data_IF_019743317619
#
_entry.id   IF_019743317619
#
_cell.length_a   1.000
_cell.length_b   1.000
_cell.length_c   1.000
_cell.angle_alpha   90.00
_cell.angle_beta   90.00
_cell.angle_gamma   90.00
#
_symmetry.space_group_name_H-M   'P 1'
#
loop_
_entity.id
_entity.type
_entity.pdbx_description
1 polymer ?
#
# COMPACT_ATOMS: atom_id res chain seq x y z
N UNK A 1 -19.04 -12.85 -18.46
CA UNK A 1 -18.28 -11.63 -17.89
C UNK A 1 -17.07 -12.00 -18.77
N UNK A 2 -16.38 -11.45 -19.62
CA UNK A 2 -15.31 -11.58 -20.63
C UNK A 2 -13.92 -11.57 -20.30
N UNK A 3 -13.89 -13.13 -20.05
CA UNK A 3 -12.20 -12.94 -19.99
C UNK A 3 -11.52 -12.85 -21.45
N UNK A 4 -11.18 -11.99 -21.79
CA UNK A 4 -10.18 -11.87 -23.34
C UNK A 4 -9.35 -12.60 -22.53
N UNK A 5 -8.54 -13.44 -23.14
CA UNK A 5 -7.48 -13.63 -23.34
C UNK A 5 -6.86 -14.25 -25.63
N UNK A 6 -5.18 -13.99 -25.18
CA UNK A 6 -5.51 -14.49 -26.62
C UNK A 6 -5.33 -15.73 -27.24
N UNK A 7 -5.15 -16.89 -26.40
CA UNK A 7 -5.73 -18.24 -26.84
C UNK A 7 -5.95 -18.78 -25.84
N UNK A 8 -7.10 -18.58 -25.19
CA UNK A 8 -7.63 -19.51 -23.83
C UNK A 8 -8.43 -20.66 -24.83
N UNK A 9 -8.04 -22.04 -24.51
CA UNK A 9 -8.56 -23.22 -25.10
C UNK A 9 -9.66 -23.71 -24.29
N UNK A 10 -10.97 -23.74 -24.70
CA UNK A 10 -11.98 -24.37 -24.81
C UNK A 10 -12.45 -24.67 -23.51
N UNK A 11 -12.80 -23.36 -22.50
CA UNK A 11 -13.83 -23.35 -21.75
C UNK A 11 -13.39 -22.29 -20.34
N UNK A 12 -11.99 -21.36 -20.76
CA UNK A 12 -12.06 -20.21 -20.19
C UNK A 12 -11.58 -20.26 -18.00
N UNK A 13 -11.18 -21.57 -17.73
CA UNK A 13 -10.69 -21.96 -16.85
C UNK A 13 -9.16 -22.14 -17.58
N UNK A 14 -8.65 -23.06 -18.56
CA UNK A 14 -7.06 -23.00 -18.49
C UNK A 14 -6.50 -22.19 -20.15
N UNK A 15 -5.85 -20.67 -19.53
CA UNK A 15 -5.43 -20.00 -20.56
C UNK A 15 -3.76 -20.86 -20.58
N UNK A 16 -3.15 -20.55 -21.49
CA UNK A 16 -1.47 -21.01 -21.75
C UNK A 16 -1.04 -19.74 -21.76
N UNK A 17 -1.60 -18.59 -21.76
CA UNK A 17 -0.67 -17.32 -21.71
C UNK A 17 -2.02 -16.21 -21.63
N UNK A 18 -1.59 -15.58 -20.59
CA UNK A 18 -2.10 -14.36 -20.31
C UNK A 18 -2.00 -12.88 -20.72
N UNK A 19 -2.74 -12.16 -20.99
CA UNK A 19 -2.95 -10.48 -22.04
C UNK A 19 -1.59 -9.87 -20.67
N UNK A 20 -1.58 -10.25 -19.46
CA UNK A 20 -0.17 -9.64 -18.73
C UNK A 20 0.67 -10.35 -18.37
N UNK A 21 1.58 -10.86 -19.38
CA UNK A 21 2.39 -11.76 -19.30
C UNK A 21 3.07 -11.46 -17.85
N UNK A 22 3.01 -10.42 -17.46
CA UNK A 22 3.97 -10.30 -16.06
C UNK A 22 3.45 -9.55 -14.83
N UNK A 23 1.82 -9.79 -14.85
CA UNK A 23 1.55 -9.58 -13.76
C UNK A 23 0.34 -10.56 -13.45
N UNK A 24 0.23 -11.19 -14.80
CA UNK A 24 -1.13 -12.77 -14.54
C UNK A 24 -0.37 -14.19 -14.34
N UNK A 25 -0.99 -14.87 -13.91
CA UNK A 25 -0.75 -16.18 -13.43
C UNK A 25 -1.50 -16.99 -14.69
N UNK A 26 -0.88 -17.87 -14.86
CA UNK A 26 -1.50 -19.09 -16.06
C UNK A 26 -2.02 -19.89 -14.87
N UNK A 27 -3.38 -20.94 -14.75
CA UNK A 27 -3.90 -21.18 -15.89
C UNK A 27 -5.06 -19.89 -16.17
N UNK A 28 -5.30 -19.85 -15.13
CA UNK A 28 -6.12 -18.99 -14.25
C UNK A 28 -6.50 -17.16 -14.82
N UNK A 29 -5.23 -16.76 -15.23
CA UNK A 29 -5.33 -15.23 -15.53
C UNK A 29 -5.34 -14.38 -14.81
N UNK A 30 -5.23 -14.81 -13.35
CA UNK A 30 -5.64 -13.79 -12.31
C UNK A 30 -4.42 -13.00 -12.06
N UNK A 31 -4.47 -11.82 -11.99
CA UNK A 31 -3.32 -10.64 -11.35
C UNK A 31 -2.89 -11.66 -9.98
N UNK A 32 -1.58 -11.34 -10.12
CA UNK A 32 -0.51 -11.62 -8.74
C UNK A 32 -0.96 -10.62 -7.90
N UNK A 33 -0.42 -10.92 -6.83
CA UNK A 33 -0.52 -10.35 -5.12
C UNK A 33 -0.13 -8.96 -5.29
N UNK A 34 -0.48 -8.18 -5.21
CA UNK A 34 -0.42 -6.55 -5.19
C UNK A 34 -0.92 -5.78 -6.51
N UNK A 35 -1.46 -6.47 -7.19
CA UNK A 35 -2.65 -5.95 -8.57
C UNK A 35 -4.02 -6.69 -8.49
N UNK A 36 -4.42 -5.54 -9.12
CA UNK A 36 -6.51 -5.75 -9.54
C UNK A 36 -6.13 -5.79 -10.92
N UNK A 37 -7.27 -7.01 -11.24
CA UNK A 37 -7.52 -6.60 -13.00
C UNK A 37 -8.41 -5.33 -13.04
N UNK A 38 -8.09 -4.47 -13.96
CA UNK A 38 -8.55 -3.75 -15.08
C UNK A 38 -9.60 -4.74 -15.82
N UNK A 39 -10.78 -4.23 -15.69
CA UNK A 39 -11.62 -4.64 -16.45
C UNK A 39 -11.96 -3.76 -18.07
N UNK A 40 -11.24 -2.78 -18.29
CA UNK A 40 -11.39 -2.40 -19.33
C UNK A 40 -10.33 -2.78 -20.21
N UNK A 41 -9.20 -2.67 -19.88
CA UNK A 41 -8.10 -3.25 -20.68
C UNK A 41 -7.57 -4.52 -20.22
N UNK A 42 -8.40 -5.05 -19.39
CA UNK A 42 -7.82 -6.48 -19.25
C UNK A 42 -6.40 -6.86 -18.62
N UNK A 43 -5.83 -5.43 -17.86
CA UNK A 43 -4.61 -5.62 -17.55
C UNK A 43 -4.30 -6.04 -16.02
N UNK A 44 -3.49 -6.33 -15.53
CA UNK A 44 -2.86 -5.34 -14.08
C UNK A 44 -2.68 -4.62 -13.65
N UNK A 45 -4.09 -3.80 -12.74
CA UNK A 45 -3.36 -2.38 -12.19
C UNK A 45 -2.72 -2.53 -10.80
N UNK A 46 -0.92 -2.15 -10.76
CA UNK A 46 -0.66 -2.05 -9.20
C UNK A 46 -1.74 -1.54 -7.79
N UNK A 47 -1.63 -1.54 -6.94
CA UNK A 47 -1.78 -1.35 -5.80
C UNK A 47 -1.10 -0.11 -5.04
N UNK A 48 -2.01 0.95 -4.58
CA UNK A 48 -1.52 2.11 -4.42
C UNK A 48 -0.85 1.83 -3.03
N UNK A 49 0.53 2.33 -3.04
CA UNK A 49 1.07 2.16 -2.05
C UNK A 49 0.44 3.40 -1.08
N UNK A 50 0.01 3.32 0.45
CA UNK A 50 0.63 1.96 1.52
C UNK A 50 -0.13 0.44 0.95
N UNK A 51 -0.82 0.09 0.62
CA UNK A 51 -1.48 -1.24 0.26
C UNK A 51 -0.02 -2.24 -0.35
N UNK A 52 0.10 -3.47 0.39
CA UNK A 52 0.60 -4.33 -0.26
C UNK A 52 -0.31 -4.87 -1.01
N UNK A 53 -1.39 -5.28 -0.76
CA UNK A 53 -2.32 -5.93 -1.29
C UNK A 53 -3.75 -4.93 -1.30
N UNK A 54 -4.43 -5.40 -2.33
CA UNK A 54 -5.95 -4.30 -2.75
C UNK A 54 -6.42 -5.01 -2.98
N UNK A 55 -8.02 -4.76 -3.10
CA UNK A 55 -9.43 -5.16 -3.95
C UNK A 55 -10.25 -4.39 -4.60
N UNK A 56 -10.73 -4.46 -5.25
CA UNK A 56 -11.98 -3.63 -5.96
C UNK A 56 -11.44 -2.47 -6.44
N UNK A 57 -10.43 -1.75 -5.94
CA UNK A 57 -10.24 -0.69 -6.52
C UNK A 57 -8.43 -0.71 -5.81
N UNK A 58 -7.85 0.18 -6.63
CA UNK A 58 -6.37 0.11 -6.20
C UNK A 58 -5.67 0.79 -4.99
N UNK A 59 -6.85 1.49 -4.43
CA UNK A 59 -6.61 2.15 -2.86
C UNK A 59 -7.65 1.67 -1.94
N UNK A 60 -8.17 0.50 -2.09
CA UNK A 60 -8.83 -0.65 -0.81
C UNK A 60 -7.50 -1.66 -0.65
N UNK A 61 -7.08 -1.20 0.61
CA UNK A 61 -6.45 -2.32 0.77
C UNK A 61 -6.90 -3.22 1.56
N UNK A 62 -6.33 -4.76 0.89
CA UNK A 62 -6.59 -5.97 1.52
C UNK A 62 -5.74 -5.78 3.30
N UNK A 63 -4.55 -5.56 2.66
CA UNK A 63 -3.21 -5.69 3.71
C UNK A 63 -2.14 -4.84 3.28
N UNK A 64 -1.30 -3.77 4.40
CA UNK A 64 -0.17 -3.40 4.27
C UNK A 64 1.44 -3.39 3.79
N UNK A 65 1.51 -2.39 3.38
CA UNK A 65 3.29 -2.98 3.01
C UNK A 65 3.83 -2.89 4.44
N UNK A 66 5.07 -3.41 4.74
CA UNK A 66 6.23 -3.42 5.84
C UNK A 66 5.80 -2.21 6.43
N UNK A 67 5.74 -2.22 7.97
CA UNK A 67 5.58 -1.15 8.75
C UNK A 67 4.14 -0.14 8.69
N UNK A 68 3.26 -0.22 7.56
CA UNK A 68 1.94 0.43 7.69
C UNK A 68 0.98 -0.83 8.54
N UNK A 69 0.24 0.19 9.03
CA UNK A 69 -1.14 -0.59 9.71
C UNK A 69 -2.51 -0.68 8.80
N UNK A 70 -3.66 -1.62 8.66
CA UNK A 70 -4.45 -1.77 7.97
C UNK A 70 -6.09 -1.36 9.37
N UNK A 71 -6.47 0.28 8.69
CA UNK A 71 -8.07 0.30 9.42
C UNK A 71 -8.71 -0.19 8.51
N UNK A 72 -9.13 -1.64 9.61
CA UNK A 72 -10.64 -2.48 8.72
C UNK A 72 -11.62 -1.69 8.38
N UNK A 73 -12.23 -0.93 9.29
CA UNK A 73 -13.13 -0.24 8.77
C UNK A 73 -13.25 0.87 7.28
N UNK A 74 -12.28 1.13 7.05
CA UNK A 74 -11.86 2.31 5.72
C UNK A 74 -10.98 1.57 4.71
N UNK A 75 -10.38 0.52 4.83
CA UNK A 75 -9.77 -0.17 4.39
C UNK A 75 -8.50 0.53 3.84
N UNK A 76 -7.92 1.77 4.78
CA UNK A 76 -7.07 2.31 4.32
C UNK A 76 -5.42 2.18 4.88
N UNK A 77 -4.55 2.40 4.06
CA UNK A 77 -2.79 1.89 5.38
C UNK A 77 -2.60 2.83 6.12
N UNK A 78 -1.82 3.37 7.36
CA UNK A 78 -1.30 4.30 7.60
C UNK A 78 -0.78 3.86 8.75
N UNK A 79 0.80 4.67 9.16
CA UNK A 79 1.39 4.42 9.93
C UNK A 79 0.48 4.21 11.37
N UNK A 80 1.41 3.52 12.15
CA UNK A 80 0.87 3.25 13.81
C UNK A 80 1.25 4.76 14.45
N UNK A 81 0.11 4.85 15.64
CA UNK A 81 -0.13 5.82 16.08
C UNK A 81 1.25 6.81 16.87
N UNK A 82 2.38 6.05 17.17
CA UNK A 82 3.59 6.28 17.48
C UNK A 82 4.70 6.27 16.39
N UNK A 83 4.17 6.62 15.12
CA UNK A 83 5.06 6.14 14.20
C UNK A 83 4.58 7.36 13.22
N UNK A 84 5.21 8.06 12.33
CA UNK A 84 5.04 8.52 11.53
C UNK A 84 5.80 8.67 9.75
N UNK A 85 5.29 8.79 8.90
CA UNK A 85 5.79 8.54 7.25
C UNK A 85 7.08 9.42 6.75
N UNK A 86 8.00 8.27 6.51
CA UNK A 86 9.41 9.30 6.61
C UNK A 86 9.01 8.92 4.48
N UNK A 87 9.57 10.22 3.66
CA UNK A 87 9.49 10.71 1.99
C UNK A 87 10.95 9.53 2.00
N UNK A 88 11.36 8.34 2.30
CA UNK A 88 12.55 7.73 1.78
C UNK A 88 12.17 6.90 0.54
N UNK A 89 13.26 6.11 -0.22
CA UNK A 89 12.54 5.51 -0.89
C UNK A 89 12.68 4.09 -0.74
N UNK A 90 12.25 3.02 -0.59
CA UNK A 90 11.00 2.64 0.02
C UNK A 90 10.18 3.52 1.08
N UNK A 91 8.72 3.99 1.09
CA UNK A 91 8.23 4.90 2.22
C UNK A 91 8.33 3.87 3.15
N UNK A 92 8.25 4.80 4.17
CA UNK A 92 7.88 3.84 5.44
C UNK A 92 7.49 4.40 6.88
N UNK A 93 7.46 3.90 7.98
CA UNK A 93 6.69 4.21 8.85
C UNK A 93 8.21 3.77 9.67
N UNK A 94 8.40 5.04 10.43
CA UNK A 94 9.67 4.99 11.60
C UNK A 94 8.91 5.83 13.05
N UNK A 95 9.11 4.75 13.98
CA UNK A 95 9.09 5.58 15.72
C UNK A 95 9.17 6.99 15.95
N UNK A 96 8.02 7.58 16.64
CA UNK A 96 8.61 8.71 17.14
C UNK A 96 9.57 8.62 18.08
N UNK A 97 11.12 9.10 17.98
CA UNK A 97 12.11 8.97 18.64
C UNK A 97 11.99 10.53 19.66
N UNK A 98 12.45 9.93 20.96
CA UNK A 98 12.73 11.06 21.64
C UNK A 98 13.81 11.90 21.54
N UNK A 99 13.50 13.29 21.52
CA UNK A 99 12.72 14.42 22.56
C UNK A 99 11.04 13.60 22.25
N UNK A 100 10.36 13.32 21.58
CA UNK A 100 8.88 13.81 20.49
C UNK A 100 8.10 12.13 20.95
N UNK A 101 6.59 13.06 21.43
CA UNK A 101 5.98 12.72 22.42
C UNK A 101 5.57 11.25 21.44
N UNK A 102 4.80 10.11 22.28
CA UNK A 102 4.07 8.62 21.22
C UNK A 102 2.84 9.42 20.58
N UNK A 103 2.97 10.50 19.86
CA UNK A 103 1.83 10.97 18.41
C UNK A 103 2.49 11.65 17.57
N UNK A 104 4.01 11.82 17.65
CA UNK A 104 4.63 12.67 16.84
C UNK A 104 4.39 14.26 16.77
N UNK A 105 3.22 14.89 17.67
CA UNK A 105 2.47 15.52 17.15
C UNK A 105 3.52 16.53 18.60
N UNK A 106 4.19 16.58 19.34
CA UNK A 106 4.25 17.51 20.64
C UNK A 106 5.62 16.73 21.12
N UNK A 107 6.20 17.53 21.79
CA UNK A 107 7.11 16.90 22.47
C UNK A 107 7.20 16.00 23.75
N UNK A 108 7.91 15.62 24.59
CA UNK A 108 7.03 14.98 25.88
C UNK A 108 7.16 15.70 27.24
N UNK A 109 6.79 15.85 27.99
CA UNK A 109 6.49 16.71 29.26
C UNK A 109 7.45 17.27 29.61
N UNK A 110 7.53 18.14 30.08
CA UNK A 110 8.81 19.10 30.03
C UNK A 110 9.63 19.85 29.04
N UNK A 111 9.75 19.23 27.92
CA UNK A 111 10.45 19.93 26.77
C UNK A 111 9.40 20.85 25.83
N UNK A 112 10.42 22.33 25.70
CA UNK A 112 9.93 23.47 24.82
C UNK A 112 9.90 22.68 23.16
N UNK A 113 8.55 23.11 22.46
CA UNK A 113 8.62 22.97 20.79
C UNK A 113 9.50 23.95 19.95
N UNK A 114 10.53 23.80 19.85
CA UNK A 114 10.89 24.97 18.77
C UNK A 114 10.80 25.06 17.38
N UNK A 115 10.08 25.31 16.44
CA UNK A 115 9.87 25.66 15.21
C UNK A 115 11.27 26.85 14.80
N UNK A 116 12.33 25.54 14.77
CA UNK A 116 13.96 26.39 13.87
C UNK A 116 13.94 25.56 12.76
N UNK A 117 13.94 26.63 11.86
CA UNK A 117 13.92 25.65 10.11
C UNK A 117 12.89 25.06 9.87
N UNK A 118 11.61 25.21 9.64
CA UNK A 118 10.66 24.51 9.31
C UNK A 118 10.60 22.76 9.98
N UNK A 119 11.35 22.43 10.69
CA UNK A 119 11.49 21.01 11.80
C UNK A 119 10.65 21.42 13.41
N UNK A 120 10.01 20.28 13.24
CA UNK A 120 9.81 19.99 14.62
C UNK A 120 11.01 19.85 15.43
N UNK A 121 11.89 20.85 16.33
CA UNK A 121 12.83 20.40 17.32
C UNK A 121 11.91 20.58 18.85
N UNK A 122 12.41 19.73 19.54
CA UNK A 122 12.27 19.79 20.95
C UNK A 122 13.67 19.70 21.87
N UNK A 123 13.61 20.98 22.30
CA UNK A 123 14.75 21.63 23.40
C UNK A 123 14.41 22.03 24.77
N UNK A 124 15.15 21.67 25.75
CA UNK A 124 15.03 21.84 26.87
C UNK A 124 14.82 23.25 27.48
#
# INVERSE_FOLDING_TARGET
MQKTSADCLINGINCSTCIDTQNQTTPSCNCVDGYIMNTSTSLCDQCQHPCATCQTTVDYCLTCAATYTIDSNTHTCSCLTSQYEVNVTPQKCQNCTSPCATNCGSCVIGLNQNLKTNQFVCDD
#
